data_IF_954770720991
#
_entry.id   IF_954770720991
#
_cell.length_a   1.000
_cell.length_b   1.000
_cell.length_c   1.000
_cell.angle_alpha   90.00
_cell.angle_beta   90.00
_cell.angle_gamma   90.00
#
_symmetry.space_group_name_H-M   'P 1'
#
loop_
_entity.id
_entity.type
_entity.pdbx_description
1 polymer ?
#
# COMPACT_ATOMS: atom_id res chain seq x y z
N UNK A 1 -4.68 -20.48 12.18
CA UNK A 1 -2.96 -20.11 12.74
C UNK A 1 -3.04 -18.91 12.00
N UNK A 2 -3.17 -17.74 11.99
CA UNK A 2 -2.84 -16.50 11.27
C UNK A 2 -0.82 -16.85 10.80
N UNK A 3 -0.73 -16.89 9.33
CA UNK A 3 0.81 -16.42 9.27
C UNK A 3 0.68 -14.97 9.44
N UNK A 4 1.63 -14.54 10.31
CA UNK A 4 2.19 -13.50 10.96
C UNK A 4 3.15 -13.14 9.16
N UNK A 5 2.46 -11.48 8.76
CA UNK A 5 3.50 -10.81 7.99
C UNK A 5 4.62 -10.45 8.42
N UNK A 6 5.80 -11.75 7.89
CA UNK A 6 7.08 -11.58 8.40
C UNK A 6 7.99 -10.22 7.04
N UNK A 7 7.54 -10.32 5.89
CA UNK A 7 8.40 -9.66 5.25
C UNK A 7 6.93 -8.20 4.47
N UNK A 8 7.73 -6.89 3.87
CA UNK A 8 7.05 -6.23 3.38
C UNK A 8 6.76 -6.83 1.90
N UNK A 9 5.15 -6.53 1.98
CA UNK A 9 4.53 -7.38 0.71
C UNK A 9 4.99 -6.57 -0.29
N UNK A 10 5.68 -5.31 -0.14
CA UNK A 10 6.23 -5.18 -1.70
C UNK A 10 7.38 -5.34 -2.16
N UNK A 11 8.45 -4.72 -1.46
CA UNK A 11 9.86 -5.40 -1.67
C UNK A 11 10.29 -6.24 -0.85
N UNK A 12 9.48 -7.14 -0.05
CA UNK A 12 10.23 -8.56 0.63
C UNK A 12 11.06 -8.62 1.83
N UNK A 13 11.60 -7.59 1.82
CA UNK A 13 12.38 -7.18 3.06
C UNK A 13 11.78 -7.95 4.57
N UNK A 14 12.27 -8.87 5.41
CA UNK A 14 12.10 -9.16 6.75
C UNK A 14 12.85 -7.66 7.08
N UNK A 15 11.68 -6.72 8.22
CA UNK A 15 12.27 -6.15 8.93
C UNK A 15 10.22 -5.26 9.28
N UNK A 16 11.28 -4.26 10.02
CA UNK A 16 9.44 -3.74 10.86
C UNK A 16 8.53 -2.90 9.83
N UNK A 17 7.58 -3.76 9.89
CA UNK A 17 6.25 -3.09 8.79
C UNK A 17 5.09 -2.30 9.85
N UNK A 18 4.68 -1.38 9.02
CA UNK A 18 3.53 -0.48 9.02
C UNK A 18 2.34 -1.02 8.30
N UNK A 19 1.23 -1.10 8.60
CA UNK A 19 -0.31 -1.04 8.13
C UNK A 19 -0.44 0.13 7.43
N UNK A 20 -0.65 -0.25 5.48
CA UNK A 20 -1.07 0.74 4.97
C UNK A 20 -2.11 0.26 4.38
N UNK A 21 -3.23 1.76 4.67
CA UNK A 21 -4.52 1.26 3.67
C UNK A 21 -4.32 1.32 1.97
N UNK A 22 -4.85 0.52 2.02
CA UNK A 22 -5.11 0.64 0.20
C UNK A 22 -5.62 1.78 -0.10
N UNK A 23 -6.78 2.37 0.13
CA UNK A 23 -7.77 2.93 -0.02
C UNK A 23 -7.56 3.82 1.84
N UNK A 24 -6.74 5.19 1.11
CA UNK A 24 -6.34 6.06 2.19
C UNK A 24 -7.34 6.35 2.98
N UNK A 25 -7.28 6.03 4.42
CA UNK A 25 -8.31 6.73 5.62
C UNK A 25 -8.58 7.90 5.24
N UNK A 26 -8.21 9.09 4.75
CA UNK A 26 -8.68 10.15 4.40
C UNK A 26 -9.66 10.61 3.56
N UNK A 27 -9.42 9.34 2.77
CA UNK A 27 -10.78 8.68 1.24
C UNK A 27 -12.11 8.07 2.13
N UNK A 28 -11.98 7.37 3.20
CA UNK A 28 -13.05 6.71 3.85
C UNK A 28 -14.57 7.16 3.55
N UNK A 29 -14.51 8.54 4.09
CA UNK A 29 -15.60 9.90 4.44
C UNK A 29 -15.90 10.16 3.23
N UNK A 30 -15.57 10.44 2.12
CA UNK A 30 -15.47 10.84 0.95
C UNK A 30 -16.72 10.33 0.33
N UNK A 31 -17.79 11.04 -0.17
CA UNK A 31 -19.11 10.34 -0.97
C UNK A 31 -18.86 9.47 -2.09
N UNK A 32 -17.87 9.41 -2.99
CA UNK A 32 -17.32 8.87 -4.01
C UNK A 32 -16.88 7.26 -3.52
N UNK A 33 -16.59 7.53 -2.48
CA UNK A 33 -15.40 6.18 -1.81
C UNK A 33 -16.50 5.39 -0.65
N UNK A 34 -17.15 5.98 0.27
CA UNK A 34 -18.23 5.37 0.70
C UNK A 34 -19.22 4.65 0.46
N UNK A 35 -20.06 5.75 -0.43
CA UNK A 35 -21.15 4.68 -1.45
C UNK A 35 -20.50 3.68 -2.19
N UNK A 36 -19.41 3.57 -2.62
CA UNK A 36 -18.88 2.36 -3.72
C UNK A 36 -18.40 1.55 -3.09
N UNK A 37 -17.51 1.39 -2.05
CA UNK A 37 -17.05 0.45 -1.05
C UNK A 37 -17.29 -0.11 -0.19
N UNK A 38 -17.72 -1.02 0.51
CA UNK A 38 -17.87 -1.42 2.04
C UNK A 38 -17.14 -1.01 2.92
N UNK A 39 -17.30 -1.03 4.69
CA UNK A 39 -16.57 -0.60 5.27
C UNK A 39 -15.45 -1.96 4.97
N UNK A 40 -15.78 -3.09 5.39
CA UNK A 40 -14.80 -3.98 5.46
C UNK A 40 -13.68 -3.71 4.41
N UNK A 41 -13.61 -3.31 3.33
CA UNK A 41 -12.90 -3.00 1.73
C UNK A 41 -12.17 -1.57 2.50
N UNK A 42 -12.80 -0.93 2.64
CA UNK A 42 -11.70 0.35 2.75
C UNK A 42 -11.18 0.26 4.07
N UNK A 43 -11.44 -0.66 4.95
CA UNK A 43 -10.34 -0.74 6.04
C UNK A 43 -9.42 -2.32 5.34
N UNK A 44 -9.30 -2.01 4.01
CA UNK A 44 -8.08 -3.40 3.55
C UNK A 44 -6.88 -2.91 3.43
N UNK A 45 -5.95 -3.36 3.62
CA UNK A 45 -4.65 -2.99 3.57
C UNK A 45 -3.18 -3.66 3.51
N UNK A 46 -1.95 -3.75 3.53
CA UNK A 46 -0.74 -4.16 3.29
C UNK A 46 -0.07 -3.82 4.40
N UNK A 47 0.97 -4.47 4.34
CA UNK A 47 1.65 -4.66 5.96
C UNK A 47 3.42 -4.08 4.48
N UNK A 48 3.75 -2.62 5.06
CA UNK A 48 5.09 -2.27 3.98
C UNK A 48 5.98 -2.08 5.06
N UNK A 49 7.32 -2.48 4.97
CA UNK A 49 8.55 -1.40 5.37
C UNK A 49 8.46 -0.03 5.61
N UNK A 50 8.88 0.92 6.02
CA UNK A 50 9.24 2.17 6.15
C UNK A 50 9.31 3.26 4.74
N UNK A 51 10.32 2.51 4.27
CA UNK A 51 10.96 2.81 2.58
C UNK A 51 9.67 2.44 1.74
N UNK A 52 9.03 1.65 1.88
CA UNK A 52 7.82 1.27 0.92
C UNK A 52 6.87 2.22 1.20
N UNK A 53 6.29 2.05 2.57
CA UNK A 53 5.32 2.97 2.70
C UNK A 53 5.57 4.79 2.30
N UNK A 54 7.05 5.00 2.43
CA UNK A 54 7.10 6.95 2.61
C UNK A 54 7.31 6.65 1.27
N UNK A 55 7.68 5.51 -0.16
CA UNK A 55 7.27 5.68 -1.51
C UNK A 55 6.36 5.90 -2.42
N UNK A 56 5.13 4.79 -1.47
CA UNK A 56 3.85 5.24 -2.13
C UNK A 56 3.84 6.79 -2.33
N UNK A 57 3.20 7.15 -0.83
CA UNK A 57 2.78 8.66 -0.72
C UNK A 57 3.99 9.43 -1.45
N UNK A 58 4.63 9.43 -1.31
CA UNK A 58 6.12 10.06 -2.20
C UNK A 58 5.45 10.30 -4.01
N UNK A 59 5.10 8.77 -4.04
CA UNK A 59 5.14 9.18 -5.28
C UNK A 59 3.40 9.45 -6.54
N UNK A 60 2.13 9.25 -5.19
CA UNK A 60 1.20 9.24 -5.02
C UNK A 60 0.61 10.07 -4.12
N UNK A 61 -0.25 10.71 -4.60
CA UNK A 61 -1.35 11.55 -3.66
C UNK A 61 -2.56 10.84 -3.10
N UNK A 62 -3.46 10.89 -2.23
CA UNK A 62 -4.41 9.47 -1.53
C UNK A 62 -5.00 9.50 -2.68
N UNK A 63 -5.73 10.51 -3.27
CA UNK A 63 -6.72 10.33 -4.44
C UNK A 63 -6.46 9.47 -5.44
N UNK A 64 -5.37 9.62 -6.15
CA UNK A 64 -4.46 8.86 -6.93
C UNK A 64 -4.41 7.70 -6.55
N UNK A 65 -3.90 7.09 -5.22
CA UNK A 65 -3.91 5.81 -4.83
C UNK A 65 -4.95 4.91 -4.86
N UNK A 66 -6.58 5.87 -4.11
CA UNK A 66 -7.69 5.28 -4.35
C UNK A 66 -8.13 4.69 -5.34
N UNK A 67 -7.99 5.50 -6.03
CA UNK A 67 -8.34 5.25 -7.51
C UNK A 67 -8.03 4.01 -8.69
N UNK A 68 -6.85 4.38 -8.47
CA UNK A 68 -5.49 3.88 -9.34
C UNK A 68 -4.95 2.28 -9.10
N UNK A 69 -4.64 3.06 -7.85
CA UNK A 69 -3.23 1.56 -6.99
C UNK A 69 -3.92 1.18 -5.89
N UNK A 70 -5.71 0.96 -5.31
CA UNK A 70 -6.15 0.48 -4.67
C UNK A 70 -5.74 -0.63 -4.39
N UNK A 71 -5.22 -1.89 -5.01
CA UNK A 71 -5.13 -3.41 -4.61
C UNK A 71 -3.24 -3.54 -4.70
N UNK A 72 -2.76 -4.52 -4.41
CA UNK A 72 -1.43 -4.83 -3.70
C UNK A 72 -0.94 -5.11 -5.41
N UNK A 73 -1.59 -5.85 -6.51
CA UNK A 73 -1.69 -5.90 -7.37
C UNK A 73 -1.45 -4.67 -8.10
N UNK A 74 -2.10 -3.99 -8.08
CA UNK A 74 -1.87 -2.98 -8.88
C UNK A 74 -0.39 -1.44 -8.46
N UNK A 75 -0.15 -1.44 -6.98
CA UNK A 75 0.86 -1.20 -6.74
C UNK A 75 2.31 -2.43 -7.06
N UNK A 76 2.35 -3.14 -7.22
CA UNK A 76 3.25 -4.14 -8.09
C UNK A 76 3.67 -4.29 -9.59
N UNK A 77 2.76 -3.70 -10.72
CA UNK A 77 2.74 -3.55 -11.91
C UNK A 77 2.89 -1.83 -12.14
N UNK A 78 3.00 -1.61 -11.16
CA UNK A 78 3.30 0.00 -11.25
C UNK A 78 4.81 0.22 -11.61
N UNK A 79 5.08 0.85 -12.44
CA UNK A 79 6.67 0.72 -13.37
C UNK A 79 7.85 1.70 -12.76
N UNK A 80 7.01 2.88 -12.23
CA UNK A 80 7.71 4.27 -11.01
C UNK A 80 7.80 3.35 -9.96
N UNK A 81 6.99 2.52 -9.27
CA UNK A 81 7.09 1.77 -7.92
C UNK A 81 8.14 0.28 -7.98
N UNK A 82 7.97 -0.17 -9.20
CA UNK A 82 8.88 -1.51 -9.78
C UNK A 82 10.52 -0.77 -9.27
N UNK A 83 11.29 0.34 -9.61
CA UNK A 83 12.36 0.87 -9.38
C UNK A 83 12.57 1.04 -7.97
N UNK A 84 11.57 1.50 -7.33
CA UNK A 84 11.91 1.79 -5.97
C UNK A 84 12.25 0.43 -4.98
N UNK A 85 11.10 -0.97 -5.71
CA UNK A 85 11.13 -2.03 -4.75
C UNK A 85 12.52 -2.85 -5.22
N UNK A 86 13.26 -2.44 -6.33
CA UNK A 86 14.14 -3.25 -6.71
C UNK A 86 15.35 -2.94 -5.82
N UNK A 87 15.49 -1.18 -5.50
CA UNK A 87 16.89 -0.53 -4.61
C UNK A 87 16.44 -1.30 -3.18
N UNK A 88 15.14 -1.04 -3.17
CA UNK A 88 14.88 -1.19 -1.54
C UNK A 88 14.84 -2.38 -0.71
N UNK A 89 14.45 -2.99 -1.49
CA UNK A 89 14.89 -5.06 -1.39
C UNK A 89 16.26 -5.49 -1.05
N UNK A 90 17.20 -4.52 -1.37
CA UNK A 90 18.59 -4.56 -1.32
C UNK A 90 19.04 -3.84 -0.02
N UNK A 91 18.08 -2.82 0.52
CA UNK A 91 18.96 -2.16 1.66
C UNK A 91 18.43 -2.89 2.76
N UNK A 92 19.61 -2.48 4.10
CA UNK A 92 19.52 -3.42 5.55
C UNK A 92 18.19 -2.71 6.27
#
# INVERSE_FOLDING_TARGET
>A
MLLAVKHCQLCQRQTLLTFHHLIPRKMHRRSRFNKKYSKAELQQGVYLCRLCHKAIHKQYDEITLAQRFNTLELLLADDAIQRHLQWAAKQK
#
